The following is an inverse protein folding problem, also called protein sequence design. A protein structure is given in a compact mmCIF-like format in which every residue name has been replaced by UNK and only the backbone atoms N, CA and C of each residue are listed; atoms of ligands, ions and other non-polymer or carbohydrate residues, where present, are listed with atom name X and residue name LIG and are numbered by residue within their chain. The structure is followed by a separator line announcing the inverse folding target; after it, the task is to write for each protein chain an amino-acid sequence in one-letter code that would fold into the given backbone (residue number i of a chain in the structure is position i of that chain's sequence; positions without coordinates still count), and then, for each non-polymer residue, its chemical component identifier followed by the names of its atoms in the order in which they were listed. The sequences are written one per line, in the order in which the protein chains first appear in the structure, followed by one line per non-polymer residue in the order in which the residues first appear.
data_IF_248838085960
#
_entry.id   IF_248838085960
#
_cell.length_a   1.000
_cell.length_b   1.000
_cell.length_c   1.000
_cell.angle_alpha   90.00
_cell.angle_beta   90.00
_cell.angle_gamma   90.00
#
_symmetry.space_group_name_H-M   'P 1'
#
loop_
_entity.id
_entity.type
_entity.pdbx_description
1 polymer ?
#
# COMPACT_ATOMS: atom_id res chain seq x y z
N UNK A 1 1.96 -7.67 -11.33
CA UNK A 1 1.97 -5.90 -11.49
C UNK A 1 2.40 -5.16 -12.49
N UNK A 2 3.04 -5.48 -12.90
CA UNK A 2 3.92 -3.99 -14.27
C UNK A 2 3.74 -4.68 -15.19
N UNK A 3 3.59 -5.95 -15.61
CA UNK A 3 2.77 -6.13 -17.19
C UNK A 3 1.23 -5.87 -17.17
N UNK A 4 0.83 -5.71 -16.42
CA UNK A 4 -0.68 -5.54 -16.27
C UNK A 4 -0.93 -3.70 -16.70
N UNK A 5 0.22 -3.14 -15.55
CA UNK A 5 -0.23 -1.67 -15.68
C UNK A 5 0.51 -1.00 -17.14
N UNK A 6 1.46 -1.92 -17.94
CA UNK A 6 1.64 -1.47 -19.33
C UNK A 6 0.47 -2.19 -19.90
N UNK A 7 0.24 -3.02 -20.37
CA UNK A 7 -1.00 -3.43 -20.66
C UNK A 7 -2.41 -2.42 -20.24
N UNK A 8 -2.73 -2.31 -19.35
CA UNK A 8 -3.58 -0.90 -19.21
C UNK A 8 -3.11 0.08 -19.80
N UNK A 9 -1.96 0.59 -20.05
CA UNK A 9 -1.84 1.65 -20.70
C UNK A 9 -1.65 1.77 -22.30
N UNK A 10 -1.65 0.65 -22.59
CA UNK A 10 -1.46 0.02 -24.13
C UNK A 10 -3.13 -0.44 -24.60
N UNK A 11 -4.03 0.18 -23.56
CA UNK A 11 -5.49 0.20 -23.79
C UNK A 11 -5.80 -1.57 -23.70
N UNK A 12 -5.40 -1.78 -23.02
CA UNK A 12 -6.35 -3.27 -22.93
C UNK A 12 -7.19 -3.26 -21.89
N UNK A 13 -8.41 -3.97 -22.32
CA UNK A 13 -10.09 -3.77 -21.28
C UNK A 13 -9.71 -4.89 -20.25
N UNK A 14 -8.89 -5.81 -20.61
CA UNK A 14 -8.93 -6.77 -19.77
C UNK A 14 -7.86 -6.36 -18.50
N UNK A 15 -6.68 -5.88 -19.34
CA UNK A 15 -5.70 -6.08 -18.13
C UNK A 15 -6.46 -4.79 -17.21
N UNK A 16 -7.36 -3.75 -17.40
CA UNK A 16 -7.64 -2.49 -17.05
C UNK A 16 -8.71 -3.18 -16.11
N UNK A 17 -9.48 -4.17 -15.99
CA UNK A 17 -10.55 -4.97 -15.01
C UNK A 17 -9.85 -5.77 -14.33
N UNK A 18 -8.46 -5.98 -14.32
CA UNK A 18 -7.61 -7.27 -13.70
C UNK A 18 -7.11 -6.07 -12.45
N UNK A 19 -7.11 -5.05 -12.64
CA UNK A 19 -5.81 -4.13 -12.34
C UNK A 19 -7.57 -3.49 -11.33
N UNK A 20 -8.34 -2.92 -11.48
CA UNK A 20 -9.69 -2.51 -11.00
C UNK A 20 -10.15 -3.76 -9.78
N UNK A 21 -10.54 -4.76 -10.53
CA UNK A 21 -10.69 -5.95 -9.61
C UNK A 21 -9.51 -5.93 -8.20
N UNK A 22 -7.99 -6.20 -8.83
CA UNK A 22 -7.17 -6.06 -7.84
C UNK A 22 -7.62 -4.73 -6.67
N UNK A 23 -7.79 -3.21 -7.15
CA UNK A 23 -7.65 -2.27 -6.26
C UNK A 23 -9.25 -2.36 -5.70
N UNK A 24 -10.30 -2.91 -5.80
CA UNK A 24 -11.03 -3.40 -4.99
C UNK A 24 -11.43 -4.18 -3.94
N UNK A 25 -10.50 -5.65 -4.73
CA UNK A 25 -10.73 -6.66 -3.17
C UNK A 25 -9.45 -6.14 -2.27
N UNK A 26 -8.22 -5.06 -2.96
CA UNK A 26 -7.44 -4.82 -1.54
C UNK A 26 -7.84 -3.85 -0.68
N UNK A 27 -9.38 -2.67 -1.24
CA UNK A 27 -9.84 -1.58 -0.60
C UNK A 27 -10.97 -2.14 0.79
N UNK A 28 -11.56 -3.74 -0.52
CA UNK A 28 -12.33 -4.10 0.65
C UNK A 28 -11.62 -4.91 2.15
N UNK A 29 -10.26 -5.26 1.62
CA UNK A 29 -9.58 -5.77 2.79
C UNK A 29 -9.23 -4.90 4.17
N UNK A 30 -8.38 -4.14 3.38
CA UNK A 30 -8.64 -2.65 4.24
C UNK A 30 -9.85 -2.04 4.85
N UNK A 31 -10.70 -2.12 4.42
CA UNK A 31 -12.07 -1.65 5.17
C UNK A 31 -12.98 -2.56 6.17
N UNK A 32 -12.60 -4.04 5.55
CA UNK A 32 -12.46 -5.20 7.12
C UNK A 32 -12.16 -5.17 7.99
N UNK A 33 -10.50 -4.46 8.08
CA UNK A 33 -10.11 -4.27 9.07
C UNK A 33 -10.76 -3.33 10.05
N UNK A 34 -10.46 -2.15 9.36
CA UNK A 34 -10.76 -1.00 10.21
C UNK A 34 -11.92 -0.85 11.26
N UNK A 35 -13.35 -1.83 11.11
CA UNK A 35 -14.20 -1.57 12.41
C UNK A 35 -13.68 -2.77 13.78
N UNK A 36 -13.08 -3.44 13.68
CA UNK A 36 -12.22 -4.01 14.72
C UNK A 36 -11.62 -3.38 15.15
N UNK A 37 -11.10 -2.44 14.47
CA UNK A 37 -9.43 -1.47 14.85
C UNK A 37 -10.01 -0.57 15.36
N UNK A 38 -11.22 0.12 15.38
CA UNK A 38 -12.40 1.18 15.92
C UNK A 38 -11.50 2.79 14.85
N UNK A 39 -10.77 2.07 13.84
CA UNK A 39 -10.45 3.60 13.52
C UNK A 39 -9.09 2.88 12.40
N UNK A 40 -8.19 4.22 12.18
CA UNK A 40 -7.41 3.66 10.83
C UNK A 40 -5.85 4.84 11.43
N UNK A 41 -4.91 4.67 12.36
CA UNK A 41 -4.04 5.63 12.50
C UNK A 41 -2.59 5.49 11.56
N UNK A 42 -2.18 4.24 10.96
CA UNK A 42 -1.38 3.99 9.51
C UNK A 42 -1.77 3.03 8.71
N UNK A 43 -1.98 3.53 7.75
CA UNK A 43 -1.98 2.63 6.25
C UNK A 43 -0.51 2.14 5.90
N UNK A 44 0.27 0.82 6.19
CA UNK A 44 1.48 0.27 5.57
C UNK A 44 1.43 -0.02 4.18
N UNK A 45 1.97 0.08 3.10
CA UNK A 45 2.52 -0.53 2.11
C UNK A 45 4.10 -1.20 1.89
N UNK A 46 4.09 -2.75 1.86
CA UNK A 46 5.39 -3.45 2.16
C UNK A 46 5.21 -4.48 0.58
N UNK A 47 6.56 -5.29 1.04
CA UNK A 47 6.64 -6.16 -0.19
C UNK A 47 6.78 -5.74 -1.67
N UNK A 48 6.62 -6.56 -2.36
CA UNK A 48 6.88 -6.37 -4.20
C UNK A 48 6.09 -4.91 -4.95
N UNK A 49 5.00 -5.28 -4.53
CA UNK A 49 3.88 -4.25 -5.07
C UNK A 49 3.11 -3.22 -4.23
N UNK A 50 3.52 -3.29 -2.99
CA UNK A 50 3.78 -2.31 -2.26
C UNK A 50 4.52 -1.24 -2.24
N UNK A 51 5.81 -1.38 -1.95
CA UNK A 51 6.98 -0.81 -2.23
C UNK A 51 7.31 0.11 -3.42
N UNK A 52 6.78 -0.97 -4.95
CA UNK A 52 7.42 -0.49 -5.82
C UNK A 52 6.26 0.03 -7.31
N UNK A 53 4.92 -0.03 -6.42
CA UNK A 53 3.67 0.70 -7.02
C UNK A 53 2.74 1.64 -6.58
N UNK A 54 3.30 2.69 -7.63
CA UNK A 54 2.80 4.30 -7.02
C UNK A 54 1.28 4.20 -7.20
N UNK A 55 1.12 4.06 -8.35
CA UNK A 55 -0.64 3.31 -8.66
C UNK A 55 -1.46 2.55 -7.83
N UNK A 56 -0.90 1.72 -7.66
CA UNK A 56 -1.44 0.79 -6.29
C UNK A 56 -1.70 1.48 -5.29
N UNK A 57 -0.73 2.08 -4.76
CA UNK A 57 -0.68 3.16 -3.13
C UNK A 57 -1.85 3.93 -3.56
N UNK A 58 -1.51 4.89 -4.70
CA UNK A 58 -3.05 6.20 -4.90
C UNK A 58 -4.14 5.33 -4.94
N UNK A 59 -3.86 4.10 -6.12
CA UNK A 59 -5.56 3.98 -6.21
C UNK A 59 -6.21 3.05 -4.96
N UNK A 60 -5.25 2.45 -4.23
CA UNK A 60 -5.63 1.85 -2.76
C UNK A 60 -5.99 2.85 -1.37
N UNK A 61 -5.18 4.30 -1.66
CA UNK A 61 -5.39 5.16 -0.62
C UNK A 61 -7.03 5.78 -1.15
N UNK A 62 -6.93 5.98 -2.36
CA UNK A 62 -8.37 6.89 -2.77
C UNK A 62 -9.93 6.42 -1.74
N UNK A 63 -10.74 7.28 -1.26
CA UNK A 63 -12.16 6.92 -0.85
C UNK A 63 -11.94 6.90 0.52
N UNK A 64 -10.94 6.91 1.66
CA UNK A 64 -10.72 6.90 3.29
C UNK A 64 -10.59 8.46 3.62
N UNK A 65 -11.04 9.64 2.98
CA UNK A 65 -10.95 10.88 2.94
C UNK A 65 -12.09 10.88 4.69
N UNK A 66 -13.11 10.05 4.88
CA UNK A 66 -13.71 10.29 5.40
C UNK A 66 -13.21 9.44 6.89
N UNK A 67 -11.92 8.90 7.21
CA UNK A 67 -10.73 8.51 8.39
C UNK A 67 -10.08 9.23 8.26
N UNK A 68 -9.82 10.45 7.35
CA UNK A 68 -8.63 11.66 7.11
C UNK A 68 -7.37 11.20 6.30
N UNK A 69 -7.53 10.27 5.89
CA UNK A 69 -6.74 9.58 4.96
C UNK A 69 -6.61 10.77 3.59
N UNK A 70 -5.03 11.32 3.75
CA UNK A 70 -5.24 12.18 2.64
C UNK A 70 -3.42 11.73 1.67
N UNK A 71 -3.63 11.20 1.00
CA UNK A 71 -2.01 10.78 0.30
C UNK A 71 -1.62 12.10 -0.54
N UNK A 72 -0.13 11.85 -0.24
CA UNK A 72 0.63 12.97 -0.85
C UNK A 72 1.28 12.12 -2.46
N UNK A 73 0.72 12.88 -3.34
CA UNK A 73 0.94 12.45 -4.82
C UNK A 73 2.12 12.74 -5.09
N UNK A 74 3.12 13.97 -4.57
CA UNK A 74 4.48 13.71 -4.88
C UNK A 74 5.19 13.26 -4.90
N UNK A 75 5.23 12.88 -3.12
CA UNK A 75 5.68 11.64 -2.11
C UNK A 75 5.67 10.32 -2.23
N UNK A 76 3.96 10.02 -2.86
CA UNK A 76 4.22 8.77 -3.60
C UNK A 76 4.83 8.38 -4.64
N UNK A 77 4.81 9.45 -5.63
CA UNK A 77 5.76 8.98 -6.94
C UNK A 77 7.30 8.73 -6.79
N UNK A 78 7.39 9.52 -5.73
CA UNK A 78 9.27 9.47 -5.58
C UNK A 78 9.61 8.34 -5.06
N UNK A 79 9.37 7.10 -5.59
CA UNK A 79 10.21 5.91 -4.88
C UNK A 79 10.27 5.78 -3.44
N UNK A 80 9.37 6.13 -2.64
CA UNK A 80 9.49 6.31 -1.01
C UNK A 80 10.32 4.75 -0.83
N UNK A 81 11.03 4.98 0.29
CA UNK A 81 11.54 3.34 0.79
C UNK A 81 11.44 4.19 2.75
N UNK A 82 11.12 3.29 3.45
CA UNK A 82 10.82 3.55 4.73
C UNK A 82 10.55 4.74 4.77
N UNK A 83 9.52 5.59 4.34
CA UNK A 83 8.76 6.74 4.21
C UNK A 83 7.27 7.30 4.53
N UNK A 84 7.02 8.22 4.93
CA UNK A 84 5.97 8.17 5.21
C UNK A 84 5.26 9.46 3.72
N UNK A 85 4.11 8.54 3.33
CA UNK A 85 3.39 9.55 1.85
C UNK A 85 2.07 10.28 2.62
N UNK A 86 1.78 10.23 3.21
CA UNK A 86 0.82 10.89 3.90
C UNK A 86 1.04 12.88 3.35
N UNK A 87 -0.02 13.31 3.16
CA UNK A 87 0.39 14.73 3.56
C UNK A 87 0.37 15.26 5.50
N UNK A 88 0.96 16.47 5.27
CA UNK A 88 1.02 16.76 6.36
C UNK A 88 -0.29 17.23 7.42
N UNK A 89 -1.42 17.17 6.69
CA UNK A 89 -2.81 17.41 7.19
C UNK A 89 -3.60 16.43 7.21
N UNK A 90 -3.31 15.12 6.76
CA UNK A 90 -3.04 13.36 6.53
C UNK A 90 -3.32 12.91 8.15
N UNK A 91 -4.60 12.94 9.00
CA UNK A 91 -4.65 12.13 9.93
C UNK A 91 -4.44 10.83 10.24
N UNK A 92 -4.49 9.95 8.98
CA UNK A 92 -3.77 8.73 8.54
C UNK A 92 -2.55 8.71 8.29
N UNK A 93 -1.38 8.14 8.36
CA UNK A 93 0.12 8.17 7.90
C UNK A 93 0.01 7.03 7.37
N UNK A 94 0.74 7.09 5.79
CA UNK A 94 0.67 6.34 5.07
C UNK A 94 2.28 6.09 4.50
N UNK A 95 2.59 4.79 5.13
CA UNK A 95 3.85 4.57 4.89
C UNK A 95 4.44 3.57 4.12
N UNK A 96 5.61 3.64 3.48
CA UNK A 96 6.21 2.90 2.41
C UNK A 96 7.31 1.91 3.57
N UNK A 97 7.05 0.78 3.85
CA UNK A 97 7.97 0.08 4.42
C UNK A 97 9.00 -1.05 3.73
N UNK A 98 10.16 -0.95 3.70
CA UNK A 98 10.64 -2.20 3.06
C UNK A 98 10.74 -3.82 3.52
N UNK A 99 10.62 -4.76 3.36
CA UNK A 99 10.50 -5.78 4.16
C UNK A 99 11.83 -5.60 3.84
N UNK A 100 12.18 -6.77 5.04
CA UNK A 100 13.54 -7.48 5.65
C UNK A 100 12.81 -9.11 6.07
N UNK A 101 12.33 -9.66 5.15
CA UNK A 101 12.21 -11.21 5.18
C UNK A 101 13.55 -11.86 5.79
N UNK A 102 14.19 -11.89 5.19
CA UNK A 102 15.87 -12.55 5.99
C UNK A 102 16.33 -12.29 7.24
N UNK A 103 16.22 -10.77 7.53
CA UNK A 103 16.31 -10.21 8.68
C UNK A 103 15.21 -11.17 9.83
N UNK A 104 14.08 -10.57 9.45
CA UNK A 104 13.03 -11.58 10.37
C UNK A 104 12.96 -12.90 10.79
N UNK A 105 13.51 -13.21 9.70
CA UNK A 105 13.64 -14.63 9.93
C UNK A 105 15.09 -14.72 10.73
N UNK A 106 16.38 -14.40 10.56
CA UNK A 106 17.43 -14.41 11.37
C UNK A 106 16.98 -14.10 12.56
N UNK A 107 16.55 -13.18 13.22
CA UNK A 107 15.84 -12.72 14.17
C UNK A 107 14.90 -13.44 15.46
N UNK A 108 14.35 -13.70 14.71
CA UNK A 108 13.12 -15.71 15.57
C UNK A 108 14.33 -16.51 15.25
N UNK A 109 15.15 -16.93 14.61
CA UNK A 109 16.11 -17.98 14.68
C UNK A 109 17.09 -17.69 15.85
N UNK A 110 17.60 -16.28 16.06
CA UNK A 110 18.30 -16.14 17.43
C UNK A 110 17.12 -16.39 18.68
N UNK A 111 16.28 -15.77 18.59
CA UNK A 111 15.50 -15.87 19.61
C UNK A 111 15.25 -17.26 19.91
N UNK A 112 15.03 -18.23 19.34
CA UNK A 112 14.66 -19.42 19.86
C UNK A 112 16.45 -20.03 20.05
N UNK A 113 17.42 -19.59 19.81
CA UNK A 113 18.41 -19.73 20.51
C UNK A 113 18.90 -20.01 21.88
N UNK A 114 18.67 -20.95 22.84
CA UNK A 114 19.19 -21.35 24.17
C UNK A 114 20.41 -20.16 24.59
#
# INVERSE_FOLDING_TARGET
MRAITTAMAEGNQRAKLAFEMYIHRLKSLIGSMIASLEGLDVLVFTAGIGENSALVREKASQGWSFLGLELDLAKNAAHPRDEDIATDTSKVRVMVIATAEDSAIARECWHLSP
#
